data_IF_804710060842
#
_entry.id   IF_804710060842
#
_cell.length_a   1.000
_cell.length_b   1.000
_cell.length_c   1.000
_cell.angle_alpha   90.00
_cell.angle_beta   90.00
_cell.angle_gamma   90.00
#
_symmetry.space_group_name_H-M   'P 1'
#
loop_
_entity.id
_entity.type
_entity.pdbx_description
1 polymer ?
#
# COMPACT_ATOMS: atom_id res chain seq x y z
N UNK A 1 53.90 -30.11 -3.08
CA UNK A 1 52.59 -30.59 -3.83
C UNK A 1 51.47 -29.56 -3.94
N UNK A 2 51.53 -28.60 -4.75
CA UNK A 2 50.73 -27.21 -4.88
C UNK A 2 49.40 -27.51 -5.08
N UNK A 3 48.36 -27.11 -4.33
CA UNK A 3 47.05 -27.03 -4.81
C UNK A 3 46.54 -25.44 -4.77
N UNK A 4 46.50 -25.21 -6.18
CA UNK A 4 45.96 -24.04 -7.03
C UNK A 4 44.51 -24.29 -6.53
N UNK A 5 44.28 -22.56 -5.45
CA UNK A 5 42.80 -21.51 -5.07
C UNK A 5 42.33 -21.42 -6.45
N UNK A 6 41.29 -21.75 -6.97
CA UNK A 6 40.49 -21.27 -8.10
C UNK A 6 39.41 -20.11 -7.43
N UNK A 7 40.23 -19.06 -8.21
CA UNK A 7 39.04 -17.45 -8.45
C UNK A 7 37.56 -18.09 -8.72
N UNK A 8 36.91 -17.64 -8.55
CA UNK A 8 35.08 -18.19 -9.06
C UNK A 8 34.49 -17.15 -8.13
N UNK A 9 34.27 -16.63 -6.95
CA UNK A 9 33.29 -15.81 -6.27
C UNK A 9 33.67 -14.59 -6.28
N UNK A 10 33.28 -14.39 -7.44
CA UNK A 10 33.16 -12.40 -7.64
C UNK A 10 32.17 -11.86 -8.84
N UNK A 11 31.03 -12.78 -9.57
CA UNK A 11 30.45 -12.32 -10.04
C UNK A 11 28.27 -12.66 -9.71
N UNK A 12 27.86 -12.66 -8.82
CA UNK A 12 27.31 -12.87 -7.70
C UNK A 12 26.26 -11.92 -6.70
N UNK A 13 26.73 -11.37 -6.81
CA UNK A 13 26.55 -10.02 -5.52
C UNK A 13 25.55 -8.64 -6.10
N UNK A 14 25.34 -8.41 -7.34
CA UNK A 14 24.12 -7.51 -7.56
C UNK A 14 23.23 -7.60 -8.35
N UNK A 15 22.71 -8.68 -7.27
CA UNK A 15 20.87 -8.81 -7.31
C UNK A 15 20.21 -8.67 -6.17
N UNK A 16 20.21 -7.95 -5.56
CA UNK A 16 19.48 -8.30 -4.18
C UNK A 16 19.24 -6.95 -3.38
N UNK A 17 18.90 -5.99 -3.80
CA UNK A 17 18.70 -4.58 -3.32
C UNK A 17 17.74 -4.30 -3.66
N UNK A 18 16.68 -5.45 -3.59
CA UNK A 18 15.15 -4.14 -4.37
C UNK A 18 15.12 -3.01 -3.63
N UNK A 19 14.94 -2.28 -4.42
CA UNK A 19 14.31 -0.83 -3.87
C UNK A 19 13.12 -1.22 -3.72
N UNK A 20 12.89 -0.96 -2.46
CA UNK A 20 10.96 -0.32 -1.93
C UNK A 20 10.52 0.55 -2.58
N UNK A 21 9.64 0.14 -3.49
CA UNK A 21 9.39 0.69 -4.92
C UNK A 21 7.60 1.38 -4.03
N UNK A 22 7.48 2.67 -3.65
CA UNK A 22 6.72 3.47 -3.35
C UNK A 22 5.22 3.22 -4.17
N UNK A 23 3.51 3.18 -3.61
CA UNK A 23 2.50 2.45 -4.79
C UNK A 23 2.65 3.03 -6.01
N UNK A 24 3.14 4.36 -6.05
CA UNK A 24 2.66 4.80 -7.74
C UNK A 24 4.24 4.46 -8.18
N UNK A 25 5.33 3.62 -8.08
CA UNK A 25 6.40 3.09 -8.84
C UNK A 25 5.58 1.62 -9.03
N UNK A 26 4.73 1.17 -9.27
CA UNK A 26 3.97 -0.02 -9.70
C UNK A 26 3.77 -0.16 -11.14
N UNK A 27 3.19 1.42 -11.47
CA UNK A 27 3.23 1.52 -12.86
C UNK A 27 4.49 1.54 -13.02
N UNK A 28 4.93 0.82 -14.40
CA UNK A 28 5.90 0.23 -15.14
C UNK A 28 6.41 1.46 -15.91
N UNK A 29 7.47 2.58 -15.42
CA UNK A 29 8.06 3.22 -16.14
C UNK A 29 8.64 2.61 -17.55
N UNK A 30 8.70 3.46 -18.41
CA UNK A 30 9.56 2.82 -19.73
C UNK A 30 10.91 2.82 -19.40
N UNK A 31 11.85 1.16 -19.39
CA UNK A 31 12.94 1.51 -19.31
C UNK A 31 14.08 2.48 -20.30
N UNK A 32 14.77 3.72 -19.83
CA UNK A 32 15.32 4.36 -20.45
C UNK A 32 16.45 3.58 -21.18
N UNK A 33 17.43 3.71 -22.31
CA UNK A 33 18.14 3.19 -22.91
C UNK A 33 19.59 3.41 -21.52
N UNK A 34 20.22 2.75 -20.69
CA UNK A 34 20.89 2.78 -19.74
C UNK A 34 22.25 2.78 -21.16
N UNK A 35 23.15 4.04 -21.63
CA UNK A 35 24.04 3.34 -21.88
C UNK A 35 25.28 3.32 -21.33
N UNK A 36 25.99 1.85 -21.21
CA UNK A 36 27.11 1.51 -21.20
C UNK A 36 27.82 0.79 -22.17
N UNK A 37 28.90 1.52 -22.28
CA UNK A 37 30.11 1.39 -23.02
C UNK A 37 30.62 -0.41 -22.97
N UNK A 38 30.64 -1.06 -23.67
CA UNK A 38 30.51 -2.55 -23.95
C UNK A 38 31.88 -3.12 -24.16
N UNK A 39 32.65 -3.74 -22.83
CA UNK A 39 33.54 -4.66 -23.53
C UNK A 39 32.57 -5.70 -24.70
N UNK A 40 33.60 -6.19 -25.67
CA UNK A 40 33.07 -7.54 -26.45
C UNK A 40 32.75 -8.53 -25.96
N UNK A 41 31.22 -9.27 -25.11
CA UNK A 41 31.27 -10.24 -24.46
C UNK A 41 30.91 -11.64 -25.49
N UNK A 42 31.34 -12.50 -26.10
CA UNK A 42 30.70 -13.81 -26.59
C UNK A 42 29.04 -14.11 -27.13
N UNK A 43 29.12 -14.00 -28.37
CA UNK A 43 27.38 -13.75 -28.36
C UNK A 43 26.94 -15.25 -28.05
N UNK A 44 26.46 -15.50 -27.09
CA UNK A 44 25.22 -16.51 -26.59
C UNK A 44 24.07 -16.16 -27.77
N UNK A 45 24.22 -17.19 -28.38
CA UNK A 45 23.04 -17.44 -29.34
C UNK A 45 22.00 -17.09 -28.40
N UNK A 46 20.76 -16.20 -28.79
CA UNK A 46 19.75 -15.69 -28.39
C UNK A 46 18.84 -16.63 -28.87
N UNK A 47 18.07 -17.86 -27.81
CA UNK A 47 17.18 -18.15 -27.86
C UNK A 47 16.33 -16.96 -28.02
N UNK A 48 14.96 -17.60 -28.89
CA UNK A 48 13.89 -16.80 -29.24
C UNK A 48 13.30 -16.32 -28.23
N UNK A 49 12.58 -15.30 -27.56
CA UNK A 49 12.03 -15.19 -26.51
C UNK A 49 10.44 -15.64 -27.12
N UNK A 50 10.34 -16.02 -25.99
CA UNK A 50 8.73 -16.98 -26.23
C UNK A 50 8.07 -15.61 -25.40
N UNK A 51 5.96 -15.89 -25.55
CA UNK A 51 5.54 -14.78 -24.94
C UNK A 51 5.44 -14.81 -23.28
N UNK A 52 5.69 -16.07 -22.87
CA UNK A 52 6.56 -16.00 -21.53
C UNK A 52 7.38 -15.83 -20.62
N UNK A 53 8.19 -15.37 -21.59
CA UNK A 53 9.14 -14.65 -20.57
C UNK A 53 9.38 -13.13 -20.78
N UNK A 54 8.19 -12.90 -21.05
CA UNK A 54 7.65 -11.41 -21.04
C UNK A 54 7.05 -11.08 -19.06
N UNK A 55 6.15 -12.58 -18.74
CA UNK A 55 5.39 -12.37 -18.11
C UNK A 55 6.21 -12.01 -16.58
N UNK A 56 5.84 -10.71 -15.72
CA UNK A 56 6.70 -10.85 -14.27
C UNK A 56 6.18 -11.97 -13.41
N UNK A 57 6.63 -12.63 -12.58
CA UNK A 57 5.97 -13.52 -11.39
C UNK A 57 6.17 -12.51 -10.34
N UNK A 58 5.67 -12.93 -9.37
CA UNK A 58 5.71 -12.62 -7.59
C UNK A 58 5.22 -13.31 -6.86
N UNK A 59 5.71 -13.46 -6.20
CA UNK A 59 5.29 -14.41 -5.07
C UNK A 59 5.76 -14.14 -3.52
N UNK A 60 5.35 -14.05 -2.41
CA UNK A 60 5.46 -14.06 -0.73
C UNK A 60 4.79 -14.35 0.08
N UNK A 61 5.27 -15.02 0.88
CA UNK A 61 4.43 -14.86 2.30
C UNK A 61 5.09 -14.02 3.43
N UNK A 62 3.96 -13.60 4.02
CA UNK A 62 4.80 -12.46 5.68
C UNK A 62 3.74 -13.32 6.31
N UNK A 63 4.56 -13.35 7.46
CA UNK A 63 3.59 -14.13 9.24
C UNK A 63 4.42 -13.45 10.08
N UNK A 64 3.88 -12.76 11.37
CA UNK A 64 4.08 -12.06 12.56
C UNK A 64 3.57 -11.99 13.73
N UNK A 65 3.77 -11.31 14.09
CA UNK A 65 2.92 -10.75 15.41
C UNK A 65 2.97 -9.35 16.19
N UNK A 66 1.85 -9.36 16.74
CA UNK A 66 2.02 -7.67 17.47
C UNK A 66 1.76 -7.98 18.98
N UNK A 67 2.14 -7.10 19.86
CA UNK A 67 2.14 -7.35 21.31
C UNK A 67 2.26 -6.51 21.90
N UNK A 68 0.92 -5.66 22.42
CA UNK A 68 0.99 -4.13 23.45
C UNK A 68 1.58 -4.40 24.69
N UNK A 69 2.29 -3.20 24.60
CA UNK A 69 2.74 -3.65 26.01
C UNK A 69 2.13 -2.85 27.45
N UNK A 70 0.95 -2.61 27.11
CA UNK A 70 0.13 -1.74 27.56
C UNK A 70 -1.58 -2.87 28.08
N UNK A 71 -1.40 -4.01 27.55
CA UNK A 71 -2.79 -5.15 27.04
C UNK A 71 -3.51 -4.76 26.95
N UNK A 72 -3.77 -4.93 25.68
CA UNK A 72 -4.37 -4.18 24.88
C UNK A 72 -6.25 -4.43 25.16
N UNK A 73 -6.91 -3.77 23.99
CA UNK A 73 -8.55 -4.10 24.38
C UNK A 73 -8.91 -5.66 24.47
N UNK A 74 -9.86 -5.63 25.34
CA UNK A 74 -10.67 -7.25 25.28
C UNK A 74 -11.52 -7.17 23.78
N UNK A 75 -11.57 -7.51 22.36
CA UNK A 75 -12.21 -7.64 21.92
C UNK A 75 -13.10 -6.62 21.25
N UNK A 76 -13.06 -6.63 19.78
CA UNK A 76 -14.28 -5.66 19.15
C UNK A 76 -15.65 -6.67 19.78
N UNK A 77 -16.73 -5.90 19.68
CA UNK A 77 -17.94 -6.61 20.44
C UNK A 77 -18.84 -7.42 19.10
N UNK A 78 -18.80 -8.77 19.25
CA UNK A 78 -18.96 -9.50 18.05
C UNK A 78 -17.43 -9.78 17.25
N UNK A 79 -16.54 -9.94 17.37
CA UNK A 79 -15.32 -10.65 17.05
C UNK A 79 -15.57 -12.36 17.74
N UNK A 80 -15.71 -13.01 17.08
CA UNK A 80 -15.83 -14.52 17.62
C UNK A 80 -14.19 -14.82 18.48
N UNK A 81 -13.07 -14.41 18.10
CA UNK A 81 -12.05 -14.98 18.97
C UNK A 81 -11.98 -13.66 20.07
N UNK A 82 -12.30 -14.32 21.17
CA UNK A 82 -12.12 -13.55 22.49
C UNK A 82 -10.60 -12.54 22.80
N UNK A 83 -9.56 -12.77 22.09
CA UNK A 83 -8.70 -12.05 21.83
C UNK A 83 -8.43 -10.16 22.49
N UNK A 84 -7.15 -9.97 22.78
CA UNK A 84 -6.79 -8.45 22.72
C UNK A 84 -6.52 -8.16 21.53
N UNK A 85 -6.72 -6.90 21.00
CA UNK A 85 -6.77 -5.74 19.60
C UNK A 85 -6.15 -4.64 20.38
N UNK A 86 -5.27 -4.45 19.11
CA UNK A 86 -4.41 -2.96 19.20
C UNK A 86 -5.70 -2.24 18.38
N UNK A 87 -5.90 -0.79 19.57
CA UNK A 87 -7.09 -0.35 18.70
C UNK A 87 -6.81 0.95 17.49
N UNK A 88 -7.69 1.31 16.44
CA UNK A 88 -7.03 2.20 15.29
C UNK A 88 -5.69 1.62 14.65
N UNK A 89 -5.92 0.21 14.64
CA UNK A 89 -4.91 -0.52 13.73
C UNK A 89 -5.74 -1.29 12.77
N UNK A 90 -5.57 -1.35 11.24
CA UNK A 90 -5.66 -2.21 10.50
C UNK A 90 -5.37 -3.58 10.41
N UNK A 91 -3.83 -3.34 9.96
CA UNK A 91 -3.14 -5.02 9.63
C UNK A 91 -2.44 -5.65 11.01
N UNK A 92 -2.17 -5.26 12.19
CA UNK A 92 -1.68 -5.62 12.76
C UNK A 92 -2.86 -5.38 14.17
N UNK A 93 -3.95 -5.72 13.98
CA UNK A 93 -5.33 -5.41 15.20
C UNK A 93 -5.19 -6.40 16.50
N UNK A 94 -4.95 -7.44 15.91
CA UNK A 94 -4.90 -8.84 16.35
C UNK A 94 -3.49 -8.68 17.42
N UNK A 95 -3.70 -9.04 18.79
CA UNK A 95 -2.74 -9.59 19.40
C UNK A 95 -2.38 -10.71 19.31
N UNK A 96 -0.62 -10.82 19.31
CA UNK A 96 -0.44 -12.64 18.94
C UNK A 96 0.21 -12.90 17.74
N UNK A 97 0.12 -13.86 17.46
CA UNK A 97 0.83 -14.31 15.76
C UNK A 97 -0.29 -14.48 14.79
N UNK A 98 -0.10 -13.86 13.61
CA UNK A 98 -0.73 -13.53 12.35
C UNK A 98 -0.43 -14.44 11.03
N UNK A 99 -0.98 -14.92 10.76
CA UNK A 99 -0.35 -14.85 9.01
C UNK A 99 -1.51 -14.11 8.49
N UNK A 100 0.05 -12.83 8.24
CA UNK A 100 -0.53 -11.82 7.43
C UNK A 100 -1.11 -11.88 5.66
N UNK A 101 0.03 -12.69 5.29
CA UNK A 101 -0.64 -12.30 3.67
C UNK A 101 0.57 -13.23 2.95
N UNK A 102 -0.34 -14.17 2.07
CA UNK A 102 0.38 -15.06 0.96
C UNK A 102 0.30 -13.79 -0.49
N UNK A 103 0.85 -13.90 -1.22
CA UNK A 103 0.43 -13.29 -2.57
C UNK A 103 0.98 -14.13 -3.41
N UNK A 104 0.46 -14.29 -4.43
CA UNK A 104 0.69 -14.23 -5.75
C UNK A 104 0.19 -13.49 -6.87
N UNK A 105 1.58 -13.32 -7.94
CA UNK A 105 1.33 -12.48 -8.67
C UNK A 105 1.57 -12.50 -10.37
N UNK A 106 0.95 -12.60 -11.73
CA UNK A 106 1.23 -12.44 -12.67
C UNK A 106 1.27 -11.00 -13.20
N UNK A 107 2.13 -10.31 -14.31
CA UNK A 107 1.94 -9.61 -15.02
C UNK A 107 2.32 -9.41 -15.71
N UNK A 108 1.97 -8.50 -16.93
CA UNK A 108 2.56 -8.36 -18.31
C UNK A 108 2.21 -6.91 -18.60
N UNK A 109 2.90 -5.85 -19.29
CA UNK A 109 3.02 -4.78 -19.23
C UNK A 109 2.62 -5.02 -21.25
N UNK A 110 1.57 -4.02 -21.75
CA UNK A 110 2.15 -3.82 -23.02
C UNK A 110 3.35 -3.43 -23.87
N UNK A 111 3.37 -3.46 -25.05
CA UNK A 111 4.83 -2.97 -25.73
C UNK A 111 4.47 -2.42 -26.95
N UNK A 112 5.44 -2.23 -27.49
CA UNK A 112 5.15 -1.90 -28.65
C UNK A 112 4.98 -3.08 -30.06
N UNK A 113 5.36 -4.14 -29.51
CA UNK A 113 5.71 -5.30 -29.97
C UNK A 113 4.09 -6.37 -30.12
N UNK A 114 4.04 -6.17 -28.54
CA UNK A 114 2.63 -6.72 -28.17
C UNK A 114 1.61 -5.79 -27.61
N UNK A 115 0.64 -5.16 -28.30
CA UNK A 115 0.16 -3.94 -27.74
C UNK A 115 -0.95 -4.55 -26.76
N UNK A 116 -1.18 -5.51 -26.07
CA UNK A 116 -2.34 -6.09 -24.95
C UNK A 116 -1.38 -6.25 -23.45
N UNK A 117 -1.49 -6.08 -22.39
CA UNK A 117 -1.47 -6.99 -21.16
C UNK A 117 -2.44 -7.27 -20.50
N UNK A 118 -1.81 -7.86 -19.37
CA UNK A 118 -2.93 -8.06 -18.02
C UNK A 118 -2.18 -7.69 -16.38
N UNK A 119 -2.71 -8.25 -15.75
CA UNK A 119 -2.54 -8.00 -14.45
C UNK A 119 -3.03 -9.17 -13.86
N UNK A 120 -3.16 -10.52 -12.96
CA UNK A 120 -3.76 -10.91 -11.52
C UNK A 120 -2.55 -10.90 -10.45
N UNK A 121 -3.24 -10.46 -9.67
CA UNK A 121 -2.78 -10.48 -8.19
C UNK A 121 -3.55 -10.85 -6.74
N UNK A 122 -3.61 -12.15 -6.90
CA UNK A 122 -4.35 -13.33 -5.42
C UNK A 122 -3.20 -13.20 -4.50
N UNK A 123 -4.29 -12.86 -3.04
CA UNK A 123 -3.76 -13.18 -1.96
C UNK A 123 -4.63 -13.49 -1.12
N UNK A 124 -4.21 -14.41 -0.31
CA UNK A 124 -4.42 -14.87 0.99
C UNK A 124 -3.98 -14.87 2.53
N UNK A 125 -4.77 -14.82 3.60
CA UNK A 125 -4.43 -14.51 4.68
C UNK A 125 -5.17 -13.53 5.47
N UNK A 126 -4.69 -13.02 6.86
CA UNK A 126 -5.54 -11.92 7.58
C UNK A 126 -5.69 -10.40 7.01
N UNK A 127 -4.92 -10.18 6.05
CA UNK A 127 -4.22 -8.53 5.95
C UNK A 127 -5.46 -8.34 4.55
N UNK A 128 -5.53 -10.00 3.70
CA UNK A 128 -6.20 -10.00 2.78
C UNK A 128 -7.96 -9.82 2.90
N UNK A 129 -7.54 -10.57 3.89
CA UNK A 129 -9.61 -10.24 4.47
C UNK A 129 -9.90 -8.79 4.51
N UNK A 130 -8.94 -7.93 4.87
CA UNK A 130 -9.29 -6.55 4.99
C UNK A 130 -9.39 -5.29 3.92
N UNK A 131 -8.43 -6.26 2.66
CA UNK A 131 -8.41 -4.99 1.50
C UNK A 131 -9.71 -5.36 0.52
N UNK A 132 -10.48 -6.33 0.53
CA UNK A 132 -11.79 -6.49 -0.48
C UNK A 132 -12.78 -5.53 -0.64
N UNK A 133 -12.78 -5.43 -1.77
CA UNK A 133 -13.69 -4.44 -2.51
C UNK A 133 -15.16 -4.91 -1.91
N UNK A 134 -15.97 -4.01 -1.70
CA UNK A 134 -17.46 -4.26 -2.21
C UNK A 134 -17.54 -4.75 -3.22
N UNK A 135 -18.42 -5.81 -3.29
CA UNK A 135 -19.16 -6.16 -4.60
C UNK A 135 -18.35 -7.29 -4.98
N UNK A 136 -17.10 -7.76 -4.87
CA UNK A 136 -16.03 -8.47 -4.49
C UNK A 136 -15.58 -9.27 -3.08
N UNK A 137 -16.12 -11.02 -3.06
CA UNK A 137 -15.97 -11.50 -1.39
C UNK A 137 -16.73 -10.42 -0.51
N UNK A 138 -17.19 -9.08 -0.32
CA UNK A 138 -17.28 -8.71 0.58
C UNK A 138 -18.96 -8.11 -0.10
N UNK A 139 -19.77 -7.86 0.68
CA UNK A 139 -21.47 -6.89 0.94
C UNK A 139 -21.08 -5.19 0.85
N UNK A 140 -22.01 -4.83 0.88
CA UNK A 140 -22.19 -3.48 1.65
C UNK A 140 -22.57 -3.90 3.01
N UNK A 141 -23.42 -4.67 3.67
CA UNK A 141 -23.38 -4.92 4.93
C UNK A 141 -22.81 -5.52 5.86
N UNK A 142 -21.34 -5.66 5.18
CA UNK A 142 -20.37 -6.50 5.62
C UNK A 142 -19.21 -5.47 7.04
N UNK A 143 -20.08 -4.86 8.37
CA UNK A 143 -19.73 -3.55 9.05
C UNK A 143 -18.20 -3.81 9.22
N UNK A 144 -17.42 -2.46 9.38
CA UNK A 144 -15.94 -3.04 10.18
C UNK A 144 -15.98 -3.53 11.52
N UNK A 145 -15.56 -4.25 12.10
CA UNK A 145 -14.33 -5.04 11.29
C UNK A 145 -14.44 -6.37 10.57
N UNK A 146 -15.17 -6.09 9.04
CA UNK A 146 -14.54 -7.51 8.06
C UNK A 146 -15.48 -8.76 8.91
N UNK A 147 -16.54 -8.83 9.47
CA UNK A 147 -17.08 -10.28 9.51
C UNK A 147 -17.44 -10.96 8.86
N UNK A 148 -17.03 -11.84 8.63
CA UNK A 148 -17.84 -12.74 7.14
C UNK A 148 -17.06 -12.45 6.10
N UNK A 149 -15.89 -11.58 6.02
CA UNK A 149 -15.51 -11.44 4.44
C UNK A 149 -13.96 -12.81 4.42
N UNK A 150 -13.60 -13.38 3.01
CA UNK A 150 -12.56 -14.82 3.22
C UNK A 150 -11.53 -14.14 3.16
N UNK A 151 -10.65 -14.95 3.87
CA UNK A 151 -9.16 -14.95 4.01
C UNK A 151 -8.52 -14.82 2.50
N UNK A 152 -9.36 -14.74 1.65
CA UNK A 152 -8.58 -14.98 0.15
C UNK A 152 -9.60 -13.71 -0.63
N UNK A 153 -8.40 -13.02 -1.28
CA UNK A 153 -8.58 -11.61 -2.04
C UNK A 153 -8.37 -11.51 -3.74
N UNK A 154 -9.35 -11.24 -4.84
CA UNK A 154 -8.14 -10.73 -5.60
C UNK A 154 -8.11 -9.37 -6.24
N UNK A 155 -6.87 -9.01 -5.46
CA UNK A 155 -6.37 -8.12 -5.32
C UNK A 155 -6.35 -6.79 -6.41
N UNK A 156 -6.08 -7.64 -7.50
CA UNK A 156 -5.93 -6.76 -9.12
C UNK A 156 -6.12 -7.90 -9.72
N UNK A 157 -7.20 -7.35 -11.21
CA UNK A 157 -7.98 -8.64 -11.86
C UNK A 157 -8.06 -7.43 -13.15
N UNK A 158 -6.76 -7.00 -14.12
CA UNK A 158 -7.24 -6.24 -14.96
C UNK A 158 -6.61 -6.19 -16.18
N UNK A 159 -6.97 -6.05 -17.81
CA UNK A 159 -6.36 -6.24 -18.98
C UNK A 159 -5.94 -4.94 -19.26
N UNK A 160 -5.09 -4.74 -19.95
CA UNK A 160 -4.17 -3.33 -20.68
C UNK A 160 -4.11 -3.53 -22.08
N UNK A 161 -3.95 -2.10 -22.40
CA UNK A 161 -3.85 -1.81 -24.43
C UNK A 161 -2.80 -0.79 -24.27
N UNK A 162 -1.92 -0.70 -25.24
CA UNK A 162 -1.06 -0.07 -25.81
C UNK A 162 -1.22 0.68 -26.94
N UNK A 163 -1.68 2.49 -27.02
CA UNK A 163 -2.59 2.67 -28.46
C UNK A 163 -1.26 2.71 -29.22
N UNK A 164 -1.00 2.43 -30.44
CA UNK A 164 0.10 3.07 -31.24
C UNK A 164 0.43 3.98 -32.06
N UNK A 165 0.29 5.19 -30.95
CA UNK A 165 0.31 6.64 -31.13
C UNK A 165 0.96 7.62 -30.39
N UNK A 166 2.22 7.90 -30.76
CA UNK A 166 3.04 8.33 -30.16
C UNK A 166 3.79 7.79 -29.20
N UNK A 167 4.16 8.20 -28.12
CA UNK A 167 5.03 7.42 -26.81
C UNK A 167 3.87 5.89 -26.22
N UNK A 168 2.92 5.98 -27.56
CA UNK A 168 1.97 5.07 -26.74
C UNK A 168 0.96 5.35 -25.55
N UNK A 169 -0.03 6.19 -25.33
CA UNK A 169 -1.23 6.27 -24.37
C UNK A 169 -1.54 4.61 -23.95
N UNK A 170 -1.29 4.37 -22.73
CA UNK A 170 -1.83 2.53 -22.06
C UNK A 170 -3.40 2.88 -21.82
N UNK A 171 -3.98 1.95 -21.86
CA UNK A 171 -5.36 2.24 -21.16
C UNK A 171 -5.81 0.44 -20.42
N UNK A 172 -5.80 0.59 -19.02
CA UNK A 172 -6.61 -0.33 -18.37
C UNK A 172 -7.77 -0.30 -17.99
N UNK A 173 -8.37 -1.41 -18.07
CA UNK A 173 -9.55 -1.40 -17.46
C UNK A 173 -9.67 -2.71 -16.47
N UNK A 174 -10.14 -2.62 -15.37
CA UNK A 174 -10.35 -3.80 -14.40
C UNK A 174 -10.02 -3.20 -12.62
N UNK A 175 -9.75 -4.11 -11.85
CA UNK A 175 -9.46 -3.75 -10.44
C UNK A 175 -8.10 -4.12 -10.34
N UNK A 176 -7.76 -2.67 -9.52
CA UNK A 176 -6.07 -2.29 -9.76
C UNK A 176 -5.55 -1.50 -8.61
N UNK A 177 -4.82 -1.64 -7.79
CA UNK A 177 -4.44 -0.78 -6.28
C UNK A 177 -4.63 0.79 -7.02
N UNK A 178 -5.12 1.41 -5.46
CA UNK A 178 -5.11 2.50 -5.89
C UNK A 178 -3.94 3.81 -6.40
N UNK A 179 -3.89 4.86 -6.94
CA UNK A 179 -3.32 5.56 -6.96
C UNK A 179 -2.03 6.49 -6.00
N UNK A 180 -3.41 6.17 -4.71
CA UNK A 180 -2.81 7.19 -3.95
C UNK A 180 -2.11 6.84 -2.65
N UNK A 181 -1.38 7.08 -1.49
CA UNK A 181 -0.75 6.81 -0.41
C UNK A 181 0.96 6.42 -0.91
N UNK A 182 2.01 6.37 0.06
CA UNK A 182 2.78 6.01 -0.13
C UNK A 182 3.39 4.95 0.44
N UNK A 183 2.56 4.20 1.28
CA UNK A 183 2.56 2.75 1.76
C UNK A 183 1.82 1.63 1.18
N UNK A 184 1.74 0.30 0.80
CA UNK A 184 1.40 -0.23 -0.46
C UNK A 184 0.56 -1.51 0.47
N UNK A 185 -0.54 -2.08 -0.32
CA UNK A 185 -1.14 -2.95 0.76
C UNK A 185 -0.03 -4.07 0.94
N UNK A 186 0.78 -4.84 -0.11
CA UNK A 186 2.09 -5.72 0.65
C UNK A 186 3.10 -5.35 1.17
N UNK A 187 2.95 -5.96 2.34
CA UNK A 187 3.85 -5.99 3.69
C UNK A 187 5.16 -6.01 3.32
N UNK A 188 5.76 -6.70 2.50
CA UNK A 188 7.33 -6.85 2.32
C UNK A 188 8.02 -6.01 1.72
N UNK A 189 7.07 -5.19 0.91
CA UNK A 189 7.36 -3.63 0.21
C UNK A 189 7.39 -2.38 0.95
N UNK A 190 6.48 -2.06 2.14
CA UNK A 190 6.97 -1.15 2.85
C UNK A 190 8.40 -1.13 3.98
N UNK A 191 8.66 0.07 4.46
CA UNK A 191 9.73 0.10 5.13
C UNK A 191 9.50 -0.28 6.87
N UNK A 192 8.42 -0.12 7.28
CA UNK A 192 7.81 -0.74 8.27
C UNK A 192 6.90 -2.16 8.49
N UNK A 193 6.44 -2.90 8.96
CA UNK A 193 5.91 -3.93 9.45
C UNK A 193 4.25 -3.33 9.28
N UNK A 194 4.29 -2.38 10.67
CA UNK A 194 2.53 -1.86 10.87
C UNK A 194 2.37 -0.93 9.41
N UNK A 195 0.97 -0.97 9.32
CA UNK A 195 0.78 0.39 8.10
C UNK A 195 0.31 2.10 9.00
N UNK A 196 0.48 2.52 8.43
CA UNK A 196 0.89 3.67 9.16
C UNK A 196 -0.79 4.36 8.99
N UNK A 197 -1.57 5.27 9.70
CA UNK A 197 -2.71 5.92 9.97
C UNK A 197 -3.21 6.75 8.69
N UNK A 198 -2.16 6.99 7.62
CA UNK A 198 -2.23 7.79 6.44
C UNK A 198 -2.98 7.05 4.96
N UNK A 199 -1.97 5.22 5.47
CA UNK A 199 -2.80 4.42 4.60
C UNK A 199 -4.01 4.28 5.29
N UNK A 200 -4.16 3.72 6.27
CA UNK A 200 -5.63 3.12 7.11
C UNK A 200 -6.73 3.82 6.65
N UNK A 201 -6.65 5.30 7.17
CA UNK A 201 -7.69 6.31 7.24
C UNK A 201 -7.75 7.14 6.08
N UNK A 202 -6.85 8.02 5.32
CA UNK A 202 -6.85 8.82 4.48
C UNK A 202 -7.35 8.31 2.82
N UNK A 203 -6.89 7.23 2.42
CA UNK A 203 -7.19 6.92 1.16
C UNK A 203 -7.75 5.42 1.09
N UNK A 204 -8.25 5.34 -0.69
CA UNK A 204 -8.89 3.89 -0.77
C UNK A 204 -7.61 2.74 -0.80
N UNK A 205 -7.76 1.87 -0.88
CA UNK A 205 -6.75 0.18 -1.14
C UNK A 205 -6.65 0.20 -2.73
N UNK A 206 -8.27 -0.03 -3.33
CA UNK A 206 -8.25 -0.54 -4.69
C UNK A 206 -9.83 0.11 -5.18
N UNK A 207 -9.16 0.06 -6.24
CA UNK A 207 -9.85 0.62 -7.10
C UNK A 207 -10.54 0.22 -8.61
N UNK A 208 -12.13 -0.19 -9.38
CA UNK A 208 -12.50 -0.97 -10.04
C UNK A 208 -12.94 -0.37 -11.22
N UNK A 209 -12.37 0.37 -12.35
CA UNK A 209 -12.63 1.09 -13.69
C UNK A 209 -11.76 1.06 -14.67
N UNK A 210 -11.32 2.10 -15.29
CA UNK A 210 -11.05 2.63 -16.51
C UNK A 210 -9.60 3.63 -16.35
N UNK A 211 -8.49 3.13 -16.47
CA UNK A 211 -7.12 4.52 -16.69
C UNK A 211 -6.88 4.59 -18.38
N UNK A 212 -6.37 5.60 -18.36
CA UNK A 212 -5.47 5.89 -19.06
C UNK A 212 -4.48 6.61 -18.80
N UNK A 213 -3.27 6.48 -18.93
CA UNK A 213 -1.71 6.37 -18.83
C UNK A 213 -1.16 7.41 -20.06
N UNK A 214 -0.16 8.19 -19.25
CA UNK A 214 0.50 8.79 -20.70
C UNK A 214 2.01 9.33 -20.36
N UNK A 215 3.03 8.85 -20.91
CA UNK A 215 4.35 8.87 -20.33
C UNK A 215 5.08 10.32 -21.71
N UNK A 216 4.86 11.47 -21.09
CA UNK A 216 5.36 12.63 -21.18
C UNK A 216 6.63 12.99 -21.73
N UNK A 217 7.69 12.20 -21.02
CA UNK A 217 9.27 12.11 -21.16
C UNK A 217 9.73 11.16 -19.90
N UNK A 218 10.94 11.44 -19.87
CA UNK A 218 11.61 10.72 -18.40
C UNK A 218 11.39 11.14 -17.53
N UNK A 219 10.77 12.54 -16.99
CA UNK A 219 10.94 12.95 -15.90
C UNK A 219 8.86 13.19 -15.39
N UNK A 220 8.52 13.16 -16.77
CA UNK A 220 7.06 13.57 -16.40
C UNK A 220 6.16 12.89 -17.29
N UNK A 221 5.05 12.19 -15.96
CA UNK A 221 3.93 11.20 -16.51
C UNK A 221 2.54 11.65 -15.56
N UNK A 222 1.55 10.96 -16.41
CA UNK A 222 0.44 11.16 -16.00
C UNK A 222 -0.93 10.21 -16.46
N UNK A 223 -1.86 10.12 -15.10
CA UNK A 223 -2.84 8.79 -15.59
C UNK A 223 -4.10 9.74 -14.68
N UNK A 224 -5.41 9.47 -15.45
CA UNK A 224 -6.75 9.45 -15.24
C UNK A 224 -7.14 8.59 -15.84
N UNK A 225 -8.68 8.99 -14.71
CA UNK A 225 -9.63 7.48 -15.31
C UNK A 225 -11.18 7.99 -14.37
N UNK A 226 -11.88 6.74 -15.11
CA UNK A 226 -12.95 6.97 -14.21
C UNK A 226 -13.23 5.04 -13.22
N UNK A 227 -13.58 5.44 -12.03
CA UNK A 227 -13.41 4.17 -11.29
C UNK A 227 -15.12 4.31 -10.73
N UNK A 228 -15.71 2.99 -9.51
CA UNK A 228 -16.85 2.53 -9.19
C UNK A 228 -16.92 3.44 -7.74
N UNK A 229 -15.54 4.13 -7.40
CA UNK A 229 -15.55 4.93 -6.05
C UNK A 229 -14.27 3.84 -5.33
N UNK A 230 -14.64 4.53 -4.03
CA UNK A 230 -13.84 4.04 -3.12
C UNK A 230 -13.77 2.53 -2.47
N UNK A 231 -12.94 1.42 -2.94
CA UNK A 231 -13.03 -0.12 -2.45
C UNK A 231 -13.97 -0.36 -3.02
N UNK A 232 -14.14 -0.52 -3.90
CA UNK A 232 -15.15 -0.99 -4.66
C UNK A 232 -15.27 -1.53 -6.33
N UNK A 233 -16.12 -2.89 -6.35
CA UNK A 233 -16.22 -3.54 -7.94
C UNK A 233 -17.12 -3.66 -8.65
N UNK A 234 -18.27 -2.82 -7.79
CA UNK A 234 -19.76 -2.94 -8.29
C UNK A 234 -20.43 -1.40 -8.13
N UNK A 235 -21.27 -1.18 -9.34
CA UNK A 235 -22.20 0.16 -8.79
C UNK A 235 -23.03 0.05 -7.64
N UNK A 236 -23.38 1.10 -6.80
CA UNK A 236 -24.33 1.37 -6.25
C UNK A 236 -25.11 2.72 -6.39
N UNK A 237 -25.43 3.00 -7.29
CA UNK A 237 -26.44 4.01 -7.89
C UNK A 237 -25.44 5.37 -7.43
N UNK A 238 -24.47 5.51 -6.49
CA UNK A 238 -24.07 6.91 -6.43
C UNK A 238 -23.26 7.80 -7.94
N UNK A 239 -22.64 6.98 -8.76
CA UNK A 239 -22.16 7.40 -10.02
C UNK A 239 -20.68 7.11 -9.71
N UNK A 240 -19.81 7.30 -11.07
CA UNK A 240 -18.31 7.01 -10.53
C UNK A 240 -17.52 8.47 -10.26
N UNK A 241 -16.35 8.00 -9.53
CA UNK A 241 -15.43 8.65 -9.30
C UNK A 241 -14.62 8.58 -10.05
N UNK A 242 -13.58 9.48 -10.26
CA UNK A 242 -12.76 10.33 -11.54
C UNK A 242 -11.16 10.17 -10.29
N UNK A 243 -10.62 9.52 -10.93
CA UNK A 243 -8.98 9.49 -10.20
C UNK A 243 -7.95 9.94 -11.15
N UNK A 244 -6.83 10.23 -10.69
CA UNK A 244 -5.65 10.64 -11.47
C UNK A 244 -4.59 10.94 -10.83
N UNK A 245 -3.32 11.25 -11.52
CA UNK A 245 -1.98 11.60 -10.94
C UNK A 245 -1.10 12.08 -11.81
N UNK A 246 -0.22 12.88 -11.27
CA UNK A 246 0.42 13.37 -12.29
C UNK A 246 1.94 12.82 -11.44
N UNK A 247 3.01 12.50 -11.96
CA UNK A 247 4.03 11.99 -11.15
C UNK A 247 5.00 12.60 -12.09
N UNK A 248 6.15 12.94 -11.27
CA UNK A 248 7.19 14.09 -11.84
C UNK A 248 8.47 13.16 -10.99
N UNK A 249 9.71 13.10 -11.55
CA UNK A 249 11.08 12.68 -11.44
C UNK A 249 12.15 13.89 -11.26
N UNK A 250 11.67 14.91 -11.34
CA UNK A 250 12.80 16.15 -11.20
C UNK A 250 14.26 15.98 -11.24
N UNK A 251 14.51 15.62 -10.44
CA UNK A 251 15.55 14.98 -9.92
C UNK A 251 16.13 13.48 -10.33
N UNK A 252 17.24 12.74 -10.87
CA UNK A 252 17.50 11.46 -10.50
C UNK A 252 17.31 10.71 -9.54
N UNK A 253 16.99 10.83 -8.15
CA UNK A 253 17.08 10.20 -7.33
C UNK A 253 15.82 10.90 -6.42
N UNK A 254 15.22 11.77 -7.13
CA UNK A 254 13.99 12.71 -6.31
C UNK A 254 12.51 12.34 -7.22
N UNK A 255 11.58 11.14 -6.90
CA UNK A 255 10.19 11.13 -7.10
C UNK A 255 9.17 11.97 -6.63
N UNK A 256 8.46 12.33 -7.05
CA UNK A 256 6.83 12.66 -6.75
C UNK A 256 5.99 12.49 -7.50
N UNK A 257 4.92 11.92 -6.50
CA UNK A 257 3.64 12.34 -7.38
C UNK A 257 2.58 12.95 -6.85
N UNK A 258 1.26 13.73 -7.06
CA UNK A 258 0.33 14.72 -6.67
C UNK A 258 -0.73 13.21 -7.49
N UNK A 259 -1.83 12.77 -6.55
CA UNK A 259 -2.35 11.75 -7.16
C UNK A 259 -4.07 12.36 -6.35
N UNK A 260 -5.56 12.17 -6.79
CA UNK A 260 -7.04 12.44 -6.11
C UNK A 260 -7.30 11.22 -6.60
N UNK A 261 -8.68 11.29 -6.17
CA UNK A 261 -10.19 10.71 -6.16
C UNK A 261 -10.70 11.97 -6.04
N UNK A 262 -12.07 12.06 -6.64
CA UNK A 262 -13.33 12.25 -6.65
C UNK A 262 -14.44 12.10 -6.94
N UNK A 263 -15.55 11.96 -6.05
CA UNK A 263 -17.00 11.01 -6.76
C UNK A 263 -18.30 10.93 -5.74
N UNK A 264 -19.00 10.55 -5.87
CA UNK A 264 -19.96 10.35 -4.59
C UNK A 264 -19.52 9.02 -4.07
N UNK A 265 -19.73 9.08 -2.95
CA UNK A 265 -19.58 8.10 -2.36
C UNK A 265 -19.90 7.35 -1.03
N UNK A 266 -21.62 7.92 -1.01
CA UNK A 266 -22.51 7.75 -0.39
C UNK A 266 -23.69 6.50 -1.21
N UNK A 267 -23.64 5.51 -0.61
CA UNK A 267 -24.80 4.23 -1.44
C UNK A 267 -25.84 4.80 -2.06
N UNK A 268 -26.69 4.76 -3.21
CA UNK A 268 -27.55 5.43 -3.29
C UNK A 268 -27.73 7.25 -3.94
N UNK A 269 -26.92 7.55 -3.15
CA UNK A 269 -26.62 8.81 -3.69
C UNK A 269 -25.80 9.81 -4.20
N UNK A 270 -25.89 10.80 -5.34
CA UNK A 270 -24.84 11.22 -6.53
C UNK A 270 -24.74 12.43 -5.82
N UNK A 271 -24.96 13.11 -4.91
CA UNK A 271 -24.89 14.25 -4.66
C UNK A 271 -23.74 14.88 -3.62
N UNK A 272 -23.67 14.09 -2.98
CA UNK A 272 -22.71 13.82 -1.61
C UNK A 272 -21.23 13.87 -2.58
N UNK A 273 -20.32 14.57 -2.15
CA UNK A 273 -18.96 14.34 -3.05
C UNK A 273 -18.08 14.11 -1.73
N UNK A 274 -16.90 13.41 -2.24
CA UNK A 274 -16.08 12.71 -1.52
C UNK A 274 -15.03 13.22 -2.29
N UNK A 275 -13.95 13.82 -1.73
CA UNK A 275 -12.39 14.19 -2.66
C UNK A 275 -11.64 13.62 -1.81
N UNK A 276 -10.32 13.12 -2.48
CA UNK A 276 -8.80 13.25 -1.38
C UNK A 276 -7.70 14.15 -2.40
N UNK A 277 -6.71 14.42 -1.95
CA UNK A 277 -5.80 14.76 -2.49
C UNK A 277 -4.21 14.31 -2.08
N UNK A 278 -3.94 13.63 -2.41
CA UNK A 278 -2.74 13.01 -1.54
C UNK A 278 -1.22 13.21 -2.58
N UNK A 279 -0.03 13.95 -1.66
CA UNK A 279 1.17 13.67 -2.48
C UNK A 279 1.81 12.78 -1.63
N UNK A 280 2.99 12.27 -2.43
CA UNK A 280 3.79 11.32 -2.06
C UNK A 280 5.28 11.93 -2.86
N UNK A 281 6.33 11.54 -1.91
CA UNK A 281 7.64 11.61 -2.49
C UNK A 281 8.87 10.81 -2.24
N UNK A 282 9.55 10.50 -3.12
CA UNK A 282 10.68 9.31 -2.48
C UNK A 282 12.02 10.13 -3.00
N UNK A 283 13.25 9.71 -1.82
CA UNK A 283 14.31 10.37 -2.62
C UNK A 283 15.23 9.34 -2.06
N UNK A 284 16.59 8.66 -2.82
CA UNK A 284 17.26 8.02 -2.50
C UNK A 284 18.71 9.00 -2.90
N UNK A 285 19.00 10.18 -2.85
CA UNK A 285 20.21 10.56 -3.88
C UNK A 285 21.31 10.59 -2.79
N UNK A 286 20.78 10.23 -0.99
CA UNK A 286 22.26 9.79 -0.31
C UNK A 286 22.12 8.47 -0.16
N UNK A 287 23.87 8.00 -0.42
CA UNK A 287 24.01 6.45 -0.41
C UNK A 287 23.53 6.05 1.07
N UNK A 288 23.03 4.52 0.92
CA UNK A 288 22.53 4.13 1.47
C UNK A 288 21.04 4.57 2.71
N UNK A 289 20.56 6.05 1.98
CA UNK A 289 19.50 6.10 3.00
C UNK A 289 18.49 6.15 2.21
N UNK A 290 17.37 6.10 2.22
CA UNK A 290 15.96 6.31 1.72
C UNK A 290 14.77 6.80 2.39
N UNK A 291 14.27 8.44 1.77
CA UNK A 291 13.51 9.35 2.42
C UNK A 291 12.40 9.46 1.46
N UNK A 292 11.25 9.35 2.68
CA UNK A 292 10.30 8.95 2.01
C UNK A 292 8.96 10.30 2.96
N UNK A 293 7.61 10.57 2.25
CA UNK A 293 6.75 11.50 2.35
C UNK A 293 5.60 11.66 1.89
N UNK A 294 4.66 11.33 2.76
CA UNK A 294 3.01 11.27 2.58
C UNK A 294 2.42 12.65 2.92
N UNK A 295 1.42 13.29 2.30
CA UNK A 295 0.38 14.00 2.52
C UNK A 295 -0.57 13.79 2.50
N UNK A 296 -2.13 14.31 2.79
CA UNK A 296 -3.39 13.68 2.33
C UNK A 296 -3.99 14.61 2.84
N UNK A 297 -5.14 15.02 1.96
CA UNK A 297 -6.56 15.77 2.37
C UNK A 297 -7.65 15.23 2.35
N UNK A 298 -8.47 15.17 2.86
CA UNK A 298 -10.11 14.64 2.32
C UNK A 298 -11.13 15.22 2.85
N UNK A 299 -12.49 15.33 2.29
CA UNK A 299 -13.07 16.12 2.67
C UNK A 299 -14.28 14.94 1.89
N UNK A 300 -15.54 15.06 3.18
CA UNK A 300 -16.81 14.40 2.39
C UNK A 300 -18.07 15.32 2.64
N UNK A 301 -18.71 15.32 1.95
CA UNK A 301 -20.19 16.50 2.07
C UNK A 301 -21.32 15.57 2.83
N UNK A 302 -22.16 16.59 3.80
CA UNK A 302 -23.41 15.49 4.36
C UNK A 302 -22.91 14.03 4.62
N UNK A 303 -21.98 13.65 5.66
CA UNK A 303 -21.72 12.50 5.90
C UNK A 303 -22.56 11.85 7.10
N UNK A 304 -22.54 10.59 6.25
CA UNK A 304 -23.63 9.29 6.83
C UNK A 304 -23.52 9.44 8.79
N UNK A 305 -22.05 9.42 8.81
CA UNK A 305 -21.87 9.26 9.81
C UNK A 305 -22.16 10.38 11.25
N UNK A 306 -21.59 11.30 10.33
CA UNK A 306 -22.37 12.86 11.61
C UNK A 306 -24.03 13.25 11.32
N UNK A 307 -24.36 12.30 10.47
CA UNK A 307 -25.84 12.80 10.36
C UNK A 307 -26.32 11.38 11.23
N UNK A 308 -25.52 10.17 11.60
CA UNK A 308 -26.02 9.54 12.69
C UNK A 308 -25.63 9.87 13.79
N UNK A 309 -25.06 10.74 14.32
CA UNK A 309 -24.64 11.33 15.11
C UNK A 309 -25.74 12.74 15.44
N UNK A 310 -26.82 12.94 14.99
CA UNK A 310 -27.70 14.20 15.07
C UNK A 310 -27.05 15.34 14.50
N UNK A 311 -25.95 15.55 13.54
CA UNK A 311 -25.46 16.10 12.93
C UNK A 311 -25.86 16.20 11.70
N UNK A 312 -27.21 15.91 11.03
CA UNK A 312 -27.37 16.48 9.24
C UNK A 312 -26.59 17.34 8.55
N UNK A 313 -26.50 17.25 7.16
CA UNK A 313 -25.92 18.14 6.47
C UNK A 313 -24.71 18.57 6.90
N UNK A 314 -23.82 17.88 7.33
CA UNK A 314 -22.24 18.61 8.11
C UNK A 314 -21.15 17.50 7.13
N UNK A 315 -20.73 18.48 6.94
CA UNK A 315 -19.17 17.95 6.14
C UNK A 315 -17.96 17.52 6.86
N UNK A 316 -17.49 16.48 6.39
CA UNK A 316 -16.47 16.02 7.37
C UNK A 316 -15.25 16.20 6.37
N UNK A 317 -14.08 16.44 7.48
CA UNK A 317 -12.74 16.51 6.59
C UNK A 317 -11.82 15.71 7.84
N UNK A 318 -10.83 15.18 7.02
CA UNK A 318 -9.35 14.51 7.77
C UNK A 318 -7.82 15.14 6.71
N UNK A 319 -7.33 15.31 7.69
CA UNK A 319 -5.84 15.40 6.91
C UNK A 319 -4.71 14.82 7.44
N UNK A 320 -3.71 14.71 6.75
CA UNK A 320 -2.51 14.07 7.82
C UNK A 320 -0.69 14.24 6.56
N UNK A 321 -0.22 13.74 8.10
CA UNK A 321 1.06 13.62 7.11
C UNK A 321 2.55 12.67 7.35
N UNK A 322 3.04 12.08 6.84
CA UNK A 322 4.09 11.22 6.61
C UNK A 322 5.30 11.58 6.72
N UNK A 323 6.11 11.25 7.73
CA UNK A 323 7.90 11.37 6.99
C UNK A 323 8.14 9.79 6.86
N UNK A 324 9.53 9.34 6.41
CA UNK A 324 9.91 8.40 6.38
C UNK A 324 11.22 8.35 6.22
N UNK A 325 11.89 7.34 7.22
CA UNK A 325 13.73 7.70 6.92
C UNK A 325 13.72 6.21 6.95
N UNK A 326 14.81 5.30 5.93
CA UNK A 326 15.80 3.96 6.19
C UNK A 326 16.97 4.07 6.08
N UNK A 327 17.94 3.63 6.53
CA UNK A 327 19.20 3.55 6.43
C UNK A 327 19.69 2.10 6.46
N UNK A 328 20.22 1.71 4.99
CA UNK A 328 20.96 0.48 5.61
C UNK A 328 22.52 0.49 6.04
N UNK A 329 22.67 0.19 6.82
CA UNK A 329 23.38 -0.43 7.40
C UNK A 329 24.27 -1.84 7.81
N UNK A 330 25.59 -2.09 7.16
CA UNK A 330 26.02 -3.34 6.98
C UNK A 330 25.04 -4.04 5.82
N UNK A 331 25.61 -5.09 5.59
CA UNK A 331 25.17 -5.52 4.17
C UNK A 331 23.91 -6.10 4.19
N UNK A 332 22.91 -6.55 5.53
CA UNK A 332 22.47 -7.53 5.77
C UNK A 332 21.08 -6.17 6.27
N UNK A 333 21.44 -5.14 7.19
CA UNK A 333 20.58 -4.67 7.95
C UNK A 333 19.70 -2.91 7.08
N UNK A 334 19.07 -3.05 8.02
CA UNK A 334 17.80 -1.58 7.59
C UNK A 334 17.36 -1.30 9.21
N UNK A 335 17.01 0.00 9.10
CA UNK A 335 16.71 0.68 10.43
C UNK A 335 15.91 1.55 9.49
N UNK A 336 14.38 1.45 9.95
CA UNK A 336 13.38 2.67 9.23
C UNK A 336 12.68 3.12 10.44
N UNK A 337 12.28 3.97 10.30
CA UNK A 337 11.70 5.44 11.03
C UNK A 337 10.36 5.32 10.49
N UNK A 338 9.06 5.94 10.73
CA UNK A 338 7.71 6.16 10.47
C UNK A 338 7.45 7.25 11.61
N UNK A 339 7.07 8.54 11.05
CA UNK A 339 6.31 9.47 12.30
C UNK A 339 5.29 10.40 11.12
N UNK A 340 4.34 9.95 12.04
CA UNK A 340 2.50 10.61 11.20
C UNK A 340 2.05 11.57 12.48
N UNK A 341 1.56 12.29 11.51
CA UNK A 341 0.52 12.56 12.29
C UNK A 341 -0.77 13.05 11.06
N UNK A 342 -2.11 12.58 12.68
CA UNK A 342 -3.07 12.08 11.30
C UNK A 342 -4.46 13.07 12.30
N UNK A 343 -5.22 14.03 11.64
CA UNK A 343 -6.26 14.37 12.09
C UNK A 343 -7.75 14.33 11.50
N UNK A 344 -8.57 13.39 12.68
CA UNK A 344 -10.17 13.31 12.06
C UNK A 344 -11.06 14.42 12.37
N UNK A 345 -10.83 15.15 11.82
CA UNK A 345 -11.62 16.33 12.54
C UNK A 345 -12.70 16.49 12.90
N UNK A 346 -14.00 15.24 12.36
CA UNK A 346 -15.02 14.60 12.65
C UNK A 346 -15.24 13.61 13.21
N UNK A 347 -14.14 12.58 13.14
CA UNK A 347 -14.05 11.32 13.57
C UNK A 347 -14.77 10.42 12.67
N UNK A 348 -15.24 10.55 11.27
CA UNK A 348 -16.18 9.77 10.18
C UNK A 348 -14.89 8.47 9.53
N UNK A 349 -13.79 9.31 9.58
CA UNK A 349 -12.46 8.06 9.10
C UNK A 349 -12.11 7.01 10.45
N UNK A 350 -12.12 7.04 11.52
CA UNK A 350 -12.00 6.41 13.17
C UNK A 350 -13.26 5.90 13.88
N UNK A 351 -13.86 6.48 13.60
CA UNK A 351 -15.41 6.08 14.43
C UNK A 351 -15.35 6.79 15.78
N UNK A 352 -14.75 7.85 16.02
CA UNK A 352 -14.31 8.33 17.10
C UNK A 352 -15.54 9.82 17.14
N UNK A 353 -16.25 9.68 17.87
CA UNK A 353 -17.34 10.66 17.67
C UNK A 353 -16.53 12.12 18.52
N UNK A 354 -16.83 13.18 17.61
CA UNK A 354 -16.03 14.20 18.28
C UNK A 354 -15.00 14.51 17.56
N UNK A 355 -14.15 13.41 16.91
CA UNK A 355 -12.91 13.76 15.67
C UNK A 355 -12.04 13.31 16.73
N UNK A 356 -10.36 13.00 16.34
CA UNK A 356 -9.34 12.68 16.88
C UNK A 356 -8.32 12.77 16.06
N UNK A 357 -7.27 13.45 17.10
CA UNK A 357 -5.75 13.71 16.34
C UNK A 357 -4.53 12.73 17.24
N UNK A 358 -4.28 11.92 15.59
CA UNK A 358 -3.46 11.16 16.31
C UNK A 358 -2.00 11.39 16.12
N UNK A 359 -1.12 10.75 16.48
CA UNK A 359 0.14 10.74 16.30
C UNK A 359 0.89 9.34 16.48
N UNK A 360 1.84 8.84 15.81
CA UNK A 360 2.42 7.39 15.62
C UNK A 360 4.00 7.65 15.28
N UNK A 361 4.90 7.05 16.02
CA UNK A 361 6.31 6.84 16.30
C UNK A 361 6.46 5.45 15.64
N UNK A 362 6.97 4.55 14.47
CA UNK A 362 7.39 3.85 14.43
C UNK A 362 9.14 3.16 14.28
N UNK A 363 9.65 2.56 14.80
CA UNK A 363 10.87 2.20 14.53
C UNK A 363 11.09 0.32 14.29
N UNK A 364 11.40 0.43 13.17
CA UNK A 364 11.82 -1.19 12.72
C UNK A 364 12.98 -1.21 11.95
N UNK A 365 13.42 -2.84 12.98
CA UNK A 365 14.77 -3.10 12.40
C UNK A 365 14.65 -4.64 11.46
N UNK A 366 15.18 -4.28 10.13
CA UNK A 366 14.94 -4.96 9.26
C UNK A 366 16.25 -6.12 9.40
N UNK A 367 16.31 -7.78 9.23
CA UNK A 367 17.75 -8.38 9.01
C UNK A 367 17.44 -9.09 7.64
N UNK A 368 18.29 -9.06 6.49
CA UNK A 368 18.29 -10.50 5.98
C UNK A 368 18.84 -11.59 6.05
N UNK A 369 18.00 -12.59 6.32
CA UNK A 369 18.66 -13.67 6.59
C UNK A 369 19.35 -14.21 5.79
N UNK A 370 18.30 -14.63 4.39
CA UNK A 370 18.92 -15.50 3.47
C UNK A 370 18.43 -14.83 2.26
N UNK A 371 18.68 -15.00 0.75
CA UNK A 371 18.25 -14.67 -0.38
C UNK A 371 16.49 -14.85 -0.10
N UNK A 372 16.19 -13.68 -0.46
CA UNK A 372 14.48 -13.82 -0.16
C UNK A 372 13.70 -13.63 1.44
N UNK A 373 14.43 -14.47 2.16
CA UNK A 373 14.47 -14.53 3.59
C UNK A 373 14.24 -13.42 4.62
N UNK A 374 13.59 -12.13 5.17
CA UNK A 374 13.62 -11.32 6.07
C UNK A 374 13.18 -11.26 7.24
N UNK A 375 13.70 -10.71 8.14
CA UNK A 375 12.73 -10.72 10.07
C UNK A 375 12.34 -9.50 10.06
N UNK A 376 11.81 -9.34 10.71
CA UNK A 376 11.67 -7.56 11.31
C UNK A 376 11.14 -7.90 12.81
N UNK A 377 11.75 -6.51 13.35
CA UNK A 377 11.23 -6.08 14.92
C UNK A 377 11.31 -4.78 14.97
N UNK A 378 9.58 -4.84 15.32
CA UNK A 378 9.32 -3.23 15.21
C UNK A 378 8.90 -2.68 17.05
N UNK A 379 9.08 -1.40 17.04
CA UNK A 379 8.07 -0.48 18.03
C UNK A 379 7.49 0.21 17.75
N UNK A 380 6.34 0.12 17.68
CA UNK A 380 5.53 1.36 18.08
C UNK A 380 4.72 1.73 18.71
N UNK A 381 4.87 3.00 18.72
CA UNK A 381 3.78 4.41 20.13
C UNK A 381 3.21 5.18 19.16
N UNK A 382 2.09 4.86 19.71
CA UNK A 382 0.66 5.80 19.12
C UNK A 382 0.25 6.54 20.59
N UNK A 383 -0.15 7.58 20.04
CA UNK A 383 -0.93 8.85 20.83
C UNK A 383 -1.82 9.37 20.45
N UNK A 384 -2.72 9.95 21.13
CA UNK A 384 -3.92 10.80 20.50
C UNK A 384 -4.58 11.57 21.55
N UNK A 385 -5.18 12.99 21.55
CA UNK A 385 -5.47 13.97 21.97
C UNK A 385 -6.91 13.37 22.70
N UNK A 386 -7.20 12.39 22.19
CA UNK A 386 -8.89 11.63 23.47
C UNK A 386 -8.16 9.93 23.69
N UNK A 387 -9.46 9.87 24.44
CA UNK A 387 -9.45 8.44 25.05
C UNK A 387 -9.81 7.48 24.23
N UNK A 388 -8.85 7.11 23.13
CA UNK A 388 -9.27 5.68 22.18
C UNK A 388 -8.78 4.87 22.47
N UNK A 389 -7.55 4.26 22.89
CA UNK A 389 -7.14 3.01 23.30
C UNK A 389 -7.16 2.47 24.98
N UNK A 390 -7.21 1.31 24.84
CA UNK A 390 -7.38 0.39 26.06
C UNK A 390 -9.13 0.34 26.61
N UNK A 391 -9.63 -0.16 25.20
CA UNK A 391 -11.09 -0.27 25.06
C UNK A 391 -11.87 -1.27 25.71
N UNK A 392 -12.99 -1.34 25.99
CA UNK A 392 -13.27 -2.70 26.45
C UNK A 392 -14.89 -2.80 26.28
N UNK A 393 -15.43 -3.81 26.39
CA UNK A 393 -17.09 -4.23 25.74
C UNK A 393 -18.05 -3.46 26.80
N UNK A 394 -17.40 -3.39 28.05
CA UNK A 394 -18.14 -3.35 29.49
C UNK A 394 -17.55 -1.89 29.89
N UNK A 395 -16.35 -1.22 29.21
CA UNK A 395 -16.19 0.03 29.64
C UNK A 395 -15.57 0.66 28.66
N UNK A 396 -15.61 2.19 29.26
CA UNK A 396 -14.72 3.09 27.48
C UNK A 396 -13.12 3.34 27.65
N UNK A 397 -13.04 3.44 26.08
CA UNK A 397 -11.24 3.82 25.96
C UNK A 397 -10.59 4.49 27.37
N UNK A 398 -9.79 4.02 27.94
CA UNK A 398 -9.11 4.52 28.82
C UNK A 398 -8.04 5.40 29.03
N UNK A 399 -7.24 4.55 27.75
CA UNK A 399 -5.47 5.45 27.46
C UNK A 399 -5.50 6.18 26.20
N UNK A 400 -4.56 7.13 26.55
CA UNK A 400 -4.79 7.97 24.86
C UNK A 400 -3.24 7.97 24.34
N UNK A 401 -2.96 6.98 24.96
CA UNK A 401 -1.66 6.25 24.40
C UNK A 401 -1.91 4.68 24.40
N UNK A 402 -0.61 4.01 23.32
CA UNK A 402 -0.72 2.41 23.25
C UNK A 402 0.83 2.08 22.35
N UNK A 403 1.27 1.19 23.07
CA UNK A 403 2.67 0.87 22.75
C UNK A 403 2.93 -0.32 22.22
N UNK A 404 3.24 -0.96 21.13
CA UNK A 404 3.57 -2.29 20.46
C UNK A 404 5.01 -2.53 20.01
N UNK A 405 4.86 -4.20 20.66
CA UNK A 405 6.49 -4.69 19.85
C UNK A 405 5.60 -5.59 18.73
N UNK A 406 6.47 -5.22 17.61
CA UNK A 406 6.07 -6.52 16.42
C UNK A 406 7.25 -7.48 16.40
N UNK A 407 6.78 -8.23 15.71
CA UNK A 407 7.85 -9.40 14.81
C UNK A 407 7.29 -9.96 13.28
N UNK A 408 7.96 -9.63 12.42
CA UNK A 408 7.89 -10.68 11.11
C UNK A 408 8.88 -11.57 10.63
N UNK A 409 8.43 -12.19 9.81
CA UNK A 409 9.24 -13.01 9.13
C UNK A 409 8.43 -13.04 7.43
N UNK A 410 9.16 -12.81 6.72
CA UNK A 410 8.66 -12.87 4.97
C UNK A 410 9.53 -13.02 4.29
N UNK A 411 9.38 -14.05 3.20
CA UNK A 411 9.87 -14.69 2.23
C UNK A 411 9.51 -14.34 1.27
N UNK A 412 10.50 -13.90 -0.19
CA UNK A 412 10.24 -13.01 -1.84
C UNK A 412 10.71 -14.77 -2.29
N UNK A 413 9.71 -14.70 -3.04
CA UNK A 413 10.21 -16.70 -4.18
C UNK A 413 10.83 -15.77 -5.24
N UNK A 414 10.81 -14.70 -5.72
CA UNK A 414 11.05 -14.58 -7.08
C UNK A 414 11.50 -12.66 -6.99
#
# INVERSE_FOLDING_TARGET
>A
MILKSGSGLAAILAMGLGSVSPAWAQTPAPAGPAATESKPEEKKEDKPKTLWDEFKLGAFIEQGGTFSLHGGSKGIPGQTSGGFVNELRYYDINQGYTFNMAEFSIKRDPDAAFPFGMGLVLTAGQDSQKNHSIGILRSDTDAFPFRNTPWFDIQEAYISGRAPIGEGPQLKLGKFVTLLGYEVIEGPSNLNYSRGYLYTFAIPFTTTGGLVSYTFNDWLSAQAGLVLGWDRSNTDNSGPSGTGQIAVTPLKDLSTALNFIVGPEISGDKNPIRWVIDLTANYTGVKDFTFGFNFDYGWQENDVFLASQGLPDKNAQWYGIAGYAAYDFWKDFRVALRQEWFDDVNGVRTGTAGGVTLFSTTATLQYNIWKGLFARGEYRHDQANEFVFGCRPDNPCKNKSQDTLSVSLFYKFF
#
